data_IF_368039824704
#
_entry.id   IF_368039824704
#
_cell.length_a   1.000
_cell.length_b   1.000
_cell.length_c   1.000
_cell.angle_alpha   90.00
_cell.angle_beta   90.00
_cell.angle_gamma   90.00
#
_symmetry.space_group_name_H-M   'P 1'
#
loop_
_entity.id
_entity.type
_entity.pdbx_description
1 polymer ?
#
# COMPACT_ATOMS: atom_id res chain seq x y z
N UNK A 1 -21.22 9.08 -20.12
CA UNK A 1 -21.26 8.14 -21.34
C UNK A 1 -20.35 8.55 -22.11
N UNK A 2 -18.91 7.64 -21.69
CA UNK A 2 -17.40 7.71 -22.32
C UNK A 2 -17.32 6.41 -23.46
N UNK A 3 -17.73 6.79 -24.89
CA UNK A 3 -17.89 5.87 -25.96
C UNK A 3 -16.68 5.96 -26.94
N UNK A 4 -16.04 4.99 -27.21
CA UNK A 4 -14.81 5.27 -28.37
C UNK A 4 -15.81 4.72 -29.43
N UNK A 5 -15.58 5.57 -30.59
CA UNK A 5 -15.96 4.80 -31.73
C UNK A 5 -15.25 5.14 -32.98
N UNK A 6 -14.77 4.06 -33.50
CA UNK A 6 -14.68 3.80 -34.96
C UNK A 6 -14.61 3.26 -35.68
N UNK A 7 -14.37 2.83 -37.00
CA UNK A 7 -15.33 2.80 -38.16
C UNK A 7 -16.12 0.78 -37.88
N UNK A 8 -15.11 0.41 -37.22
CA UNK A 8 -15.33 -1.42 -37.06
C UNK A 8 -15.68 -1.57 -35.22
N UNK A 9 -14.78 -0.39 -34.43
CA UNK A 9 -14.92 -0.59 -33.17
C UNK A 9 -15.59 0.46 -32.03
N UNK A 10 -16.38 -1.07 -31.30
CA UNK A 10 -17.77 0.42 -30.58
C UNK A 10 -17.11 -0.37 -28.97
N UNK A 11 -16.51 0.87 -28.05
CA UNK A 11 -16.00 0.36 -26.73
C UNK A 11 -16.51 1.34 -26.22
N UNK A 12 -17.23 0.96 -24.95
CA UNK A 12 -18.49 1.52 -23.76
C UNK A 12 -17.49 1.58 -22.73
N UNK A 13 -17.04 2.57 -22.13
CA UNK A 13 -15.75 2.75 -21.00
C UNK A 13 -16.64 2.63 -20.27
N UNK A 14 -18.38 3.03 -19.97
CA UNK A 14 -18.85 4.19 -18.92
C UNK A 14 -18.60 2.47 -17.60
N UNK A 15 -18.78 1.60 -17.75
CA UNK A 15 -18.73 0.64 -16.60
C UNK A 15 -17.85 0.39 -16.01
N UNK A 16 -16.39 0.59 -16.63
CA UNK A 16 -14.87 0.67 -16.44
C UNK A 16 -14.67 2.08 -15.28
N UNK A 17 -15.22 3.25 -16.04
CA UNK A 17 -15.39 4.90 -15.73
C UNK A 17 -15.55 4.73 -14.26
N UNK A 18 -17.27 4.37 -13.99
CA UNK A 18 -17.75 4.13 -12.99
C UNK A 18 -16.92 3.49 -11.62
N UNK A 19 -17.09 1.83 -11.84
CA UNK A 19 -15.97 1.11 -10.94
C UNK A 19 -14.99 1.62 -10.64
N UNK A 20 -13.78 2.20 -11.41
CA UNK A 20 -12.36 3.41 -11.16
C UNK A 20 -13.04 4.05 -10.19
N UNK A 21 -13.77 4.95 -10.53
CA UNK A 21 -14.27 6.14 -9.45
C UNK A 21 -14.49 5.80 -7.92
N UNK A 22 -15.69 4.55 -8.19
CA UNK A 22 -15.70 4.33 -6.76
C UNK A 22 -15.05 3.68 -5.83
N UNK A 23 -13.83 3.10 -6.98
CA UNK A 23 -12.24 2.47 -6.23
C UNK A 23 -11.50 3.51 -6.08
N UNK A 24 -11.49 4.75 -6.75
CA UNK A 24 -10.75 5.53 -6.20
C UNK A 24 -11.28 6.51 -5.32
N UNK A 25 -12.43 6.89 -5.13
CA UNK A 25 -13.02 7.58 -3.81
C UNK A 25 -13.15 6.58 -2.46
N UNK A 26 -12.85 5.24 -2.37
CA UNK A 26 -13.06 4.52 -1.46
C UNK A 26 -11.23 4.91 -1.32
N UNK A 27 -10.08 4.55 -2.06
CA UNK A 27 -9.17 4.96 -1.74
C UNK A 27 -9.01 6.27 -1.31
N UNK A 28 -9.37 7.42 -1.68
CA UNK A 28 -8.86 8.78 -1.15
C UNK A 28 -9.63 8.47 -0.01
N UNK A 29 -10.73 8.24 0.45
CA UNK A 29 -11.10 8.09 1.74
C UNK A 29 -10.31 7.37 2.63
N UNK A 30 -9.97 5.88 2.06
CA UNK A 30 -8.61 5.55 3.08
C UNK A 30 -7.51 6.52 2.84
N UNK A 31 -6.87 7.71 1.99
CA UNK A 31 -5.98 8.13 2.48
C UNK A 31 -5.42 8.91 3.19
N UNK A 32 -7.03 9.30 3.86
CA UNK A 32 -7.65 10.61 4.54
C UNK A 32 -7.24 10.23 5.67
N UNK A 33 -7.04 8.66 6.35
CA UNK A 33 -7.26 8.18 7.42
C UNK A 33 -5.12 7.70 8.04
N UNK A 34 -4.54 8.72 6.73
CA UNK A 34 -3.19 8.25 7.19
C UNK A 34 -2.39 9.21 7.11
N UNK A 35 -1.29 9.30 7.95
CA UNK A 35 -0.69 10.73 8.91
C UNK A 35 0.87 9.94 8.21
N UNK A 36 1.59 10.65 7.86
CA UNK A 36 2.94 10.24 7.66
C UNK A 36 3.81 11.79 7.95
N UNK A 37 4.14 11.88 9.11
CA UNK A 37 5.41 12.94 9.66
C UNK A 37 6.82 12.22 10.19
N UNK A 38 7.76 12.80 9.86
CA UNK A 38 8.86 12.60 10.46
C UNK A 38 9.19 12.52 11.75
N UNK A 39 8.40 13.45 12.35
CA UNK A 39 8.57 13.19 13.91
C UNK A 39 7.73 12.08 14.55
N UNK A 40 6.53 11.26 14.00
CA UNK A 40 5.99 10.22 14.27
C UNK A 40 6.81 8.92 13.33
N UNK A 41 7.27 8.17 14.20
CA UNK A 41 7.86 6.87 13.89
C UNK A 41 8.67 6.84 12.52
N UNK A 42 9.50 7.97 12.79
CA UNK A 42 10.54 8.39 11.51
C UNK A 42 9.69 8.81 10.10
N UNK A 43 8.34 9.09 10.09
CA UNK A 43 7.85 9.53 8.94
C UNK A 43 7.05 7.93 8.19
N UNK A 44 7.08 7.02 8.98
CA UNK A 44 6.25 5.60 8.36
C UNK A 44 5.05 5.89 8.52
N UNK A 45 3.73 5.49 7.75
CA UNK A 45 2.61 5.92 7.52
C UNK A 45 1.85 5.06 9.18
N UNK A 46 1.13 6.13 9.49
CA UNK A 46 0.49 5.47 10.93
C UNK A 46 -1.06 5.85 10.81
N UNK A 47 -1.75 5.05 11.27
CA UNK A 47 -3.10 5.74 11.34
C UNK A 47 -3.32 7.07 12.04
N UNK A 48 -4.05 7.92 11.34
CA UNK A 48 -4.41 9.12 11.72
C UNK A 48 -4.57 9.35 13.34
N UNK A 49 -4.05 10.85 14.21
CA UNK A 49 -4.07 10.33 15.54
C UNK A 49 -3.45 8.83 16.22
N UNK A 50 -2.74 8.23 15.88
CA UNK A 50 -1.88 7.13 16.62
C UNK A 50 -0.58 7.01 16.47
N UNK A 51 -0.05 6.15 16.84
CA UNK A 51 1.67 5.71 16.64
C UNK A 51 1.08 4.14 16.41
N UNK A 52 0.22 3.82 15.29
CA UNK A 52 -0.48 2.79 15.22
C UNK A 52 0.29 2.50 13.45
N UNK A 53 1.39 1.92 13.40
CA UNK A 53 1.57 1.81 11.51
C UNK A 53 0.45 1.02 10.59
N UNK A 54 0.32 1.28 9.69
CA UNK A 54 -0.54 1.15 8.55
C UNK A 54 -0.67 -0.18 8.45
N UNK A 55 0.64 -0.55 7.92
CA UNK A 55 1.09 -1.73 7.42
C UNK A 55 0.83 -2.95 8.34
N UNK A 56 1.34 -2.74 9.70
CA UNK A 56 1.29 -3.89 10.46
C UNK A 56 -0.21 -4.32 10.69
N UNK A 57 -1.41 -3.35 10.79
CA UNK A 57 -2.44 -3.63 10.82
C UNK A 57 -2.92 -4.38 9.59
N UNK A 58 -2.77 -4.00 8.31
CA UNK A 58 -2.60 -4.34 7.14
C UNK A 58 -2.38 -6.12 6.87
N UNK A 59 -0.73 -6.06 7.85
CA UNK A 59 -0.52 -7.74 7.80
C UNK A 59 -1.16 -8.39 8.92
N UNK A 60 -1.37 -7.77 9.93
CA UNK A 60 -2.27 -8.64 10.89
C UNK A 60 -3.76 -9.14 10.12
N UNK A 61 -4.30 -8.53 9.41
CA UNK A 61 -5.80 -8.64 8.47
C UNK A 61 -5.25 -9.88 7.52
N UNK A 62 -4.30 -9.01 6.68
CA UNK A 62 -3.40 -10.20 5.86
C UNK A 62 -3.36 -11.56 6.05
N UNK A 63 -2.84 -11.87 7.44
CA UNK A 63 -2.69 -13.23 8.33
C UNK A 63 -3.71 -13.86 8.37
N UNK A 64 -4.88 -13.18 8.08
CA UNK A 64 -6.43 -13.68 8.37
C UNK A 64 -6.93 -13.56 9.75
N UNK A 65 -6.06 -12.71 10.66
CA UNK A 65 -6.24 -12.22 12.01
C UNK A 65 -8.16 -11.86 11.90
N UNK A 66 -9.00 -12.11 12.90
CA UNK A 66 -10.42 -11.96 12.82
C UNK A 66 -10.15 -10.36 13.27
N UNK A 67 -11.33 -9.26 12.90
CA UNK A 67 -11.06 -7.88 13.05
C UNK A 67 -11.47 -7.77 14.46
N UNK A 68 -11.93 -8.82 15.08
CA UNK A 68 -12.27 -8.46 16.64
C UNK A 68 -10.66 -8.61 17.64
N UNK A 69 -9.98 -9.48 16.94
CA UNK A 69 -8.55 -9.61 17.66
C UNK A 69 -7.62 -8.78 17.00
N UNK A 70 -7.48 -7.98 16.18
CA UNK A 70 -6.90 -6.68 15.51
C UNK A 70 -7.12 -5.57 16.80
N UNK A 71 -8.33 -5.73 16.45
CA UNK A 71 -9.16 -4.59 18.02
C UNK A 71 -8.78 -4.98 19.08
N UNK A 72 -8.43 -5.99 19.72
CA UNK A 72 -8.14 -6.47 21.33
C UNK A 72 -6.82 -5.91 20.93
N UNK A 73 -5.33 -6.45 20.20
CA UNK A 73 -4.48 -5.83 20.28
C UNK A 73 -3.99 -3.98 19.83
N UNK A 74 -4.93 -3.51 19.65
CA UNK A 74 -5.24 -2.06 18.95
C UNK A 74 -6.49 -1.60 19.36
N UNK A 75 -6.32 -1.47 20.30
CA UNK A 75 -7.06 -0.54 21.35
C UNK A 75 -7.28 1.04 20.75
N UNK A 76 -8.64 0.99 20.21
CA UNK A 76 -9.01 2.62 19.45
C UNK A 76 -9.27 2.48 18.56
N UNK A 77 -8.74 1.09 17.26
CA UNK A 77 -9.51 1.11 15.62
C UNK A 77 -10.43 1.00 15.68
N UNK A 78 -11.23 1.26 14.70
CA UNK A 78 -12.65 1.00 14.40
C UNK A 78 -12.42 -0.54 13.21
N UNK A 79 -13.18 -0.75 12.85
CA UNK A 79 -13.21 -2.04 11.61
C UNK A 79 -12.68 -1.28 10.34
N UNK A 80 -13.59 0.02 10.06
CA UNK A 80 -13.81 0.83 8.76
C UNK A 80 -11.84 0.87 8.51
N UNK A 81 -11.02 1.64 10.37
CA UNK A 81 -9.73 2.41 9.89
C UNK A 81 -9.12 0.75 9.42
N UNK A 82 -9.22 -0.85 9.79
CA UNK A 82 -8.60 -1.95 9.55
C UNK A 82 -9.03 -2.44 8.25
N UNK A 83 -9.86 -2.01 7.50
CA UNK A 83 -10.60 -2.19 5.89
C UNK A 83 -9.58 -1.15 5.42
N UNK A 84 -9.54 0.10 6.03
CA UNK A 84 -8.41 1.57 4.93
C UNK A 84 -6.93 0.91 5.07
N UNK A 85 -7.20 0.46 6.44
CA UNK A 85 -5.49 -0.11 6.59
C UNK A 85 -4.92 -1.10 5.12
N UNK A 86 -5.73 -1.70 4.73
CA UNK A 86 -5.80 -2.83 4.39
C UNK A 86 -5.79 -2.36 2.85
N UNK A 87 -6.73 -1.43 2.20
CA UNK A 87 -7.02 -0.72 1.00
C UNK A 87 -5.34 0.09 0.80
N UNK A 88 -5.05 0.74 1.72
CA UNK A 88 -4.10 1.47 1.26
C UNK A 88 -2.38 0.73 1.33
N UNK A 89 -2.19 -0.57 1.84
CA UNK A 89 -1.51 -1.29 2.10
C UNK A 89 -0.84 -1.88 0.30
N UNK A 90 -2.06 -1.99 -0.10
CA UNK A 90 -2.32 -3.08 -1.28
C UNK A 90 -2.03 -2.00 -2.28
N UNK A 91 -2.09 -0.47 -2.51
CA UNK A 91 -2.08 0.53 -3.01
C UNK A 91 -0.36 0.89 -2.98
N UNK A 92 -0.37 1.03 -1.57
CA UNK A 92 0.87 1.39 -1.42
C UNK A 92 2.04 0.24 -1.19
N UNK A 93 2.44 -0.91 -1.48
CA UNK A 93 3.29 -1.77 -0.85
C UNK A 93 4.40 -1.62 -0.17
N UNK A 94 5.13 -2.35 1.09
CA UNK A 94 6.29 -1.45 1.29
C UNK A 94 7.27 -1.95 0.52
N UNK A 95 7.99 -1.09 0.43
CA UNK A 95 9.46 -1.36 -0.23
C UNK A 95 10.34 -2.13 0.70
N UNK A 96 10.12 -3.37 0.09
CA UNK A 96 10.90 -4.20 1.09
C UNK A 96 12.77 -4.23 0.45
N UNK A 97 13.69 -4.99 0.95
CA UNK A 97 15.11 -5.31 0.41
C UNK A 97 14.86 -5.44 -0.85
N UNK A 98 15.41 -5.20 -1.98
CA UNK A 98 15.29 -5.43 -3.32
C UNK A 98 15.64 -6.80 -3.36
N UNK A 99 14.71 -7.82 -4.03
CA UNK A 99 14.84 -9.08 -3.92
C UNK A 99 16.11 -9.53 -4.52
N UNK A 100 16.53 -10.59 -3.86
CA UNK A 100 18.05 -11.03 -3.63
C UNK A 100 17.92 -11.51 -5.52
N UNK A 101 18.75 -11.04 -6.61
CA UNK A 101 18.83 -11.25 -8.00
C UNK A 101 19.03 -12.57 -7.92
N UNK A 102 18.28 -13.62 -8.49
CA UNK A 102 18.13 -14.94 -8.98
C UNK A 102 19.11 -15.16 -9.51
N UNK A 103 20.10 -15.55 -10.14
CA UNK A 103 21.16 -15.88 -11.01
C UNK A 103 20.60 -16.82 -11.86
N UNK A 104 19.90 -16.81 -13.12
CA UNK A 104 19.43 -17.78 -14.58
C UNK A 104 20.73 -18.57 -14.58
N UNK A 105 20.88 -19.89 -14.63
CA UNK A 105 21.28 -20.74 -15.80
C UNK A 105 23.00 -20.27 -15.64
N UNK A 106 23.45 -19.62 -17.03
CA UNK A 106 24.62 -19.71 -16.95
C UNK A 106 24.93 -18.64 -16.49
N UNK A 107 23.99 -17.74 -15.45
CA UNK A 107 24.75 -15.86 -15.09
C UNK A 107 25.95 -16.44 -14.14
N UNK A 108 27.13 -15.16 -14.88
CA UNK A 108 27.65 -15.16 -13.33
C UNK A 108 28.36 -13.60 -13.31
N UNK A 109 28.44 -13.77 -12.02
CA UNK A 109 28.56 -12.33 -11.53
C UNK A 109 30.34 -11.81 -12.10
N UNK A 110 30.24 -10.66 -12.87
CA UNK A 110 31.27 -10.20 -13.68
C UNK A 110 32.03 -9.01 -12.26
N UNK A 111 30.96 -8.27 -11.58
CA UNK A 111 31.52 -7.38 -10.95
C UNK A 111 30.45 -7.40 -9.58
N UNK A 112 30.61 -7.15 -8.16
CA UNK A 112 30.21 -7.02 -7.44
C UNK A 112 30.42 -5.50 -6.66
N UNK A 113 29.91 -4.74 -6.52
CA UNK A 113 30.25 -3.29 -6.00
C UNK A 113 28.93 -3.04 -5.34
N UNK A 114 29.67 -3.11 -3.88
CA UNK A 114 29.28 -2.44 -2.93
C UNK A 114 29.23 -1.05 -2.41
N UNK A 115 28.11 -0.26 -2.39
CA UNK A 115 27.43 1.10 -2.29
C UNK A 115 27.57 1.13 -0.81
N UNK A 116 28.73 1.65 0.35
CA UNK A 116 28.31 2.67 1.01
C UNK A 116 26.77 3.09 1.56
N UNK A 117 26.46 2.82 2.89
CA UNK A 117 25.51 3.27 2.87
C UNK A 117 25.71 5.00 3.02
N UNK A 118 25.18 5.51 2.34
CA UNK A 118 24.78 7.12 2.73
C UNK A 118 24.25 7.53 4.29
N UNK A 119 25.33 7.58 5.05
CA UNK A 119 24.74 7.90 6.34
C UNK A 119 23.86 9.88 6.59
N UNK A 120 22.93 9.76 7.31
CA UNK A 120 22.01 10.93 6.94
C UNK A 120 23.10 11.56 7.96
N UNK A 121 23.40 13.26 7.27
CA UNK A 121 23.85 14.23 7.92
C UNK A 121 22.76 14.44 9.05
N UNK A 122 23.35 14.81 10.28
CA UNK A 122 22.32 14.86 11.56
C UNK A 122 21.61 16.60 11.29
#
# INVERSE_FOLDING_TARGET
HCVVRHDWLHIDLEPFLTETHERWDRYVAALSMVESDPGILGGTPVIAGTRIPVHDVAASAAAGLPTSRIREAYRGLSEEQIEMASLYARANPLQGRPPERRMLGEDRVIARRVVERRQATA
#
